data_IF_881966544629
#
_entry.id   IF_881966544629
#
_cell.length_a   1.000
_cell.length_b   1.000
_cell.length_c   1.000
_cell.angle_alpha   90.00
_cell.angle_beta   90.00
_cell.angle_gamma   90.00
#
_symmetry.space_group_name_H-M   'P 1'
#
loop_
_entity.id
_entity.type
_entity.pdbx_description
1 polymer ?
#
# COMPACT_ATOMS: atom_id res chain seq x y z
N UNK A 1 31.82 -36.38 57.29
CA UNK A 1 31.06 -37.13 56.91
C UNK A 1 30.05 -36.05 56.53
N UNK A 2 30.14 -34.62 56.59
CA UNK A 2 29.19 -33.36 56.59
C UNK A 2 29.63 -32.56 55.03
N UNK A 3 30.67 -32.72 54.20
CA UNK A 3 31.21 -32.28 52.96
C UNK A 3 30.71 -32.72 51.76
N UNK A 4 30.24 -33.98 51.80
CA UNK A 4 29.73 -34.86 50.85
C UNK A 4 28.31 -34.37 50.17
N UNK A 5 27.37 -33.49 51.25
CA UNK A 5 25.74 -33.63 51.05
C UNK A 5 25.65 -32.32 49.80
N UNK A 6 26.59 -31.28 50.40
CA UNK A 6 26.42 -29.63 49.71
C UNK A 6 27.08 -29.87 48.35
N UNK A 7 27.63 -30.59 48.03
CA UNK A 7 27.69 -30.72 46.85
C UNK A 7 26.78 -31.34 45.24
N UNK A 8 25.67 -31.82 45.79
CA UNK A 8 24.45 -32.33 45.75
C UNK A 8 23.62 -31.52 45.11
N UNK A 9 23.76 -30.72 46.26
CA UNK A 9 22.43 -29.44 46.12
C UNK A 9 23.13 -28.15 45.44
N UNK A 10 24.48 -28.48 45.15
CA UNK A 10 24.36 -26.90 44.35
C UNK A 10 24.15 -27.60 42.40
N UNK A 11 24.45 -28.67 42.35
CA UNK A 11 23.83 -29.30 40.95
C UNK A 11 22.63 -29.38 40.81
N UNK A 12 21.48 -29.26 41.38
CA UNK A 12 20.33 -29.17 41.44
C UNK A 12 19.55 -27.75 41.36
N UNK A 13 20.44 -26.56 41.27
CA UNK A 13 20.14 -25.48 41.25
C UNK A 13 20.79 -24.58 39.82
N UNK A 14 21.31 -25.70 39.20
CA UNK A 14 21.90 -25.48 37.87
C UNK A 14 21.32 -25.53 36.48
N UNK A 15 20.36 -26.55 36.51
CA UNK A 15 19.09 -27.01 35.20
C UNK A 15 17.66 -25.85 35.26
N UNK A 16 17.52 -24.50 35.71
CA UNK A 16 16.95 -24.29 35.26
C UNK A 16 16.81 -23.35 34.12
N UNK A 17 17.11 -23.84 33.25
CA UNK A 17 16.87 -23.43 31.56
C UNK A 17 16.31 -22.61 31.59
N UNK A 18 16.40 -20.92 31.04
CA UNK A 18 15.22 -20.34 31.08
C UNK A 18 13.96 -21.29 29.98
N UNK A 19 13.27 -20.83 30.95
CA UNK A 19 11.70 -21.50 30.45
C UNK A 19 11.37 -20.45 29.50
N UNK A 20 11.43 -20.83 27.66
CA UNK A 20 10.75 -19.47 27.22
C UNK A 20 9.70 -18.98 27.36
N UNK A 21 9.30 -17.80 27.13
CA UNK A 21 8.16 -17.46 27.23
C UNK A 21 6.75 -17.61 26.44
N UNK A 22 5.78 -18.31 27.17
CA UNK A 22 4.32 -18.82 26.08
C UNK A 22 3.97 -17.94 25.10
N UNK A 23 3.75 -17.78 23.95
CA UNK A 23 3.31 -16.61 22.91
C UNK A 23 3.83 -15.85 22.71
N UNK A 24 5.79 -16.03 22.49
CA UNK A 24 6.40 -14.86 22.08
C UNK A 24 5.84 -14.33 20.84
N UNK A 25 6.44 -13.02 20.79
CA UNK A 25 6.11 -12.23 19.68
C UNK A 25 7.21 -11.99 18.64
N UNK A 26 7.15 -13.31 17.80
CA UNK A 26 8.06 -13.78 16.96
C UNK A 26 7.63 -13.03 15.15
N UNK A 27 8.94 -12.69 14.73
CA UNK A 27 7.95 -12.42 12.96
C UNK A 27 7.32 -13.15 12.59
N UNK A 28 6.07 -13.20 11.90
CA UNK A 28 5.38 -13.90 11.15
C UNK A 28 6.03 -13.74 9.80
N UNK A 29 6.71 -14.62 9.20
CA UNK A 29 7.10 -14.78 7.84
C UNK A 29 8.13 -13.74 7.31
N UNK A 30 9.15 -14.52 6.75
CA UNK A 30 10.58 -13.81 5.60
C UNK A 30 10.43 -12.39 5.55
N UNK A 31 9.32 -11.59 5.09
CA UNK A 31 9.58 -10.25 4.28
C UNK A 31 9.60 -9.62 5.85
N UNK A 32 8.99 -10.09 7.01
CA UNK A 32 8.67 -9.11 8.16
C UNK A 32 10.13 -9.15 9.19
N UNK A 33 10.85 -10.53 9.09
CA UNK A 33 12.03 -10.82 9.47
C UNK A 33 13.09 -10.13 8.64
N UNK A 34 13.13 -9.94 7.48
CA UNK A 34 13.85 -9.00 6.48
C UNK A 34 13.72 -7.56 6.85
N UNK A 35 12.94 -7.22 7.66
CA UNK A 35 12.40 -5.68 7.61
C UNK A 35 13.03 -5.51 9.42
N UNK A 36 13.31 -6.47 9.61
CA UNK A 36 13.97 -6.03 11.74
C UNK A 36 12.90 -7.03 13.00
N UNK A 37 11.85 -7.21 12.06
CA UNK A 37 10.92 -7.35 12.85
C UNK A 37 9.74 -7.55 12.32
N UNK A 38 8.79 -7.90 13.44
CA UNK A 38 7.10 -7.01 12.49
C UNK A 38 6.89 -5.59 12.63
N UNK A 39 6.20 -5.33 11.90
CA UNK A 39 5.34 -3.80 11.66
C UNK A 39 4.43 -3.81 11.34
N UNK A 40 3.28 -2.73 12.34
CA UNK A 40 2.39 -2.64 12.39
C UNK A 40 1.68 -2.00 11.17
N UNK A 41 2.59 -1.13 10.63
CA UNK A 41 2.26 -0.46 9.67
C UNK A 41 2.19 -1.13 7.76
N UNK A 42 3.50 -1.98 7.85
CA UNK A 42 3.68 -2.77 6.61
C UNK A 42 2.65 -3.67 6.14
N UNK A 43 2.46 -3.65 4.90
CA UNK A 43 1.04 -4.63 4.14
C UNK A 43 1.93 -5.59 3.69
N UNK A 44 1.33 -6.86 3.92
CA UNK A 44 1.99 -7.78 3.99
C UNK A 44 0.97 -9.04 4.12
N UNK A 45 0.77 -9.99 3.15
CA UNK A 45 -0.13 -11.26 3.90
C UNK A 45 -0.43 -11.42 4.89
N UNK A 46 1.19 -11.81 5.88
CA UNK A 46 1.26 -12.32 7.12
C UNK A 46 1.09 -11.71 8.00
N UNK A 47 1.06 -10.06 7.96
CA UNK A 47 1.39 -8.64 8.43
C UNK A 47 -0.12 -8.86 9.58
N UNK A 48 -1.53 -9.41 9.13
CA UNK A 48 -2.36 -9.71 10.53
C UNK A 48 -1.89 -9.87 11.66
N UNK A 49 -1.10 -10.81 12.02
CA UNK A 49 -0.53 -11.60 13.40
C UNK A 49 0.21 -9.80 14.00
N UNK A 50 0.58 -9.08 13.40
CA UNK A 50 1.27 -7.89 13.72
C UNK A 50 0.07 -6.46 13.88
N UNK A 51 -0.77 -6.73 13.02
CA UNK A 51 -1.84 -5.32 12.81
C UNK A 51 -3.27 -6.14 12.16
N UNK A 52 -3.92 -6.35 13.06
CA UNK A 52 -5.26 -6.90 12.60
C UNK A 52 -5.99 -6.22 11.20
N UNK A 53 -5.67 -5.03 11.25
CA UNK A 53 -6.23 -4.03 10.72
C UNK A 53 -5.70 -4.49 8.79
N UNK A 54 -4.37 -4.28 8.88
CA UNK A 54 -3.75 -4.22 7.53
C UNK A 54 -4.17 -5.32 6.00
N UNK A 55 -4.67 -6.15 7.12
CA UNK A 55 -5.35 -6.82 5.64
C UNK A 55 -6.47 -6.69 4.65
N UNK A 56 -7.35 -5.41 5.55
CA UNK A 56 -8.08 -4.66 4.91
C UNK A 56 -7.71 -3.90 4.00
N UNK A 57 -6.29 -3.65 3.13
CA UNK A 57 -5.68 -3.04 2.32
C UNK A 57 -5.83 -4.44 0.97
N UNK A 58 -6.65 -5.56 1.27
CA UNK A 58 -6.06 -6.72 0.59
C UNK A 58 -7.09 -6.69 -0.37
N UNK A 59 -7.03 -7.43 -1.90
CA UNK A 59 -7.52 -6.91 -2.70
C UNK A 59 -7.85 -8.42 -3.68
N UNK A 60 -6.85 -9.36 -3.31
CA UNK A 60 -7.34 -11.10 -3.94
C UNK A 60 -7.20 -11.75 -2.81
N UNK A 61 -8.01 -12.74 -3.13
CA UNK A 61 -7.62 -14.37 -2.69
C UNK A 61 -6.42 -14.50 -2.35
N UNK A 62 -5.60 -14.36 -1.07
CA UNK A 62 -4.61 -14.90 -0.83
C UNK A 62 -4.26 -15.91 0.33
N UNK A 63 -3.57 -16.31 -0.17
CA UNK A 63 -3.53 -17.92 0.94
C UNK A 63 -1.42 -18.15 0.54
N UNK A 64 -0.72 -18.80 1.84
CA UNK A 64 0.34 -18.87 2.10
C UNK A 64 0.75 -19.74 3.65
N UNK A 65 1.98 -19.79 3.32
CA UNK A 65 2.63 -20.56 4.35
C UNK A 65 3.85 -19.87 5.15
N UNK A 66 4.30 -20.24 6.10
CA UNK A 66 5.66 -19.52 6.29
C UNK A 66 6.47 -20.69 7.27
N UNK A 67 7.59 -20.39 6.87
CA UNK A 67 8.63 -21.29 8.20
C UNK A 67 9.06 -19.95 8.78
N UNK A 68 10.10 -20.41 10.22
CA UNK A 68 10.37 -19.88 10.76
C UNK A 68 11.48 -20.96 12.06
N UNK A 69 12.61 -20.95 11.48
CA UNK A 69 13.96 -21.36 12.37
C UNK A 69 14.54 -20.67 12.78
N UNK A 70 14.97 -21.04 14.39
CA UNK A 70 15.66 -20.28 15.07
C UNK A 70 17.10 -21.07 15.38
N UNK A 71 18.07 -20.92 15.87
CA UNK A 71 19.22 -22.06 15.88
C UNK A 71 20.43 -21.09 16.83
N UNK A 72 19.87 -22.47 18.03
CA UNK A 72 20.83 -22.00 19.43
C UNK A 72 22.23 -21.38 18.95
N UNK A 73 22.82 -20.51 19.52
CA UNK A 73 24.79 -20.22 19.71
C UNK A 73 24.21 -20.64 21.47
N UNK A 74 25.85 -20.83 21.62
CA UNK A 74 26.51 -20.81 22.86
C UNK A 74 25.92 -20.22 24.37
N UNK A 75 25.15 -18.81 23.62
CA UNK A 75 24.58 -18.00 25.22
C UNK A 75 23.51 -17.69 24.35
N UNK A 76 22.28 -18.03 23.24
CA UNK A 76 21.21 -17.86 22.89
C UNK A 76 20.01 -19.03 23.61
N UNK A 77 19.23 -18.56 23.21
CA UNK A 77 17.24 -19.43 24.11
C UNK A 77 17.37 -20.67 23.29
N UNK A 78 16.94 -21.68 23.60
CA UNK A 78 16.84 -22.75 22.87
C UNK A 78 16.17 -22.88 21.39
N UNK A 79 16.41 -23.76 20.31
CA UNK A 79 15.85 -23.85 19.35
C UNK A 79 15.02 -23.69 19.19
N UNK A 80 14.01 -23.39 18.20
CA UNK A 80 12.67 -23.38 18.09
C UNK A 80 12.48 -23.65 16.23
N UNK A 81 10.99 -24.03 16.04
CA UNK A 81 10.88 -24.26 14.42
C UNK A 81 9.14 -23.57 14.40
N UNK A 82 8.90 -22.89 13.95
CA UNK A 82 7.53 -21.79 13.38
C UNK A 82 7.27 -22.29 12.67
N UNK A 83 6.14 -23.27 12.29
CA UNK A 83 5.41 -23.09 10.95
C UNK A 83 3.80 -22.80 10.85
N UNK A 84 4.08 -22.22 9.69
CA UNK A 84 2.76 -20.84 9.59
C UNK A 84 1.85 -20.97 8.73
N UNK A 85 0.37 -21.60 8.87
CA UNK A 85 -0.38 -21.26 7.17
C UNK A 85 -1.35 -20.41 7.35
N UNK A 86 -1.85 -19.38 6.06
CA UNK A 86 -2.95 -18.40 6.41
C UNK A 86 -3.71 -18.46 5.23
N UNK A 87 -4.71 -17.88 5.53
CA UNK A 87 -5.63 -17.54 4.29
C UNK A 87 -6.27 -16.04 4.85
N UNK A 88 -6.43 -15.32 3.48
CA UNK A 88 -7.09 -13.79 3.39
C UNK A 88 -8.07 -13.53 2.46
N UNK A 89 -9.65 -13.83 2.92
CA UNK A 89 -10.65 -13.76 2.09
C UNK A 89 -10.86 -12.41 1.98
N UNK A 90 -10.25 -11.46 0.96
CA UNK A 90 -10.82 -10.06 0.78
C UNK A 90 -12.43 -9.32 0.53
N UNK A 91 -12.64 -8.39 0.77
CA UNK A 91 -14.32 -7.90 0.07
C UNK A 91 -15.04 -8.50 0.35
N UNK A 92 -15.54 -9.75 1.15
CA UNK A 92 -16.83 -10.01 1.72
C UNK A 92 -18.18 -9.29 1.17
N UNK A 93 -18.88 -10.18 0.40
CA UNK A 93 -19.84 -9.34 0.19
C UNK A 93 -19.94 -7.70 -0.64
N UNK A 94 -19.53 -7.75 -1.87
CA UNK A 94 -19.28 -6.61 -2.16
C UNK A 94 -18.09 -5.69 -1.59
N UNK A 95 -17.65 -5.99 -1.11
CA UNK A 95 -16.83 -4.91 0.26
C UNK A 95 -17.44 -4.43 0.90
N UNK A 96 -18.78 -4.81 1.30
CA UNK A 96 -19.23 -4.12 2.95
C UNK A 96 -18.69 -4.92 4.20
N UNK A 97 -18.77 -6.37 3.56
CA UNK A 97 -18.07 -6.88 5.13
C UNK A 97 -16.61 -6.90 5.74
N UNK A 98 -15.54 -6.30 4.35
CA UNK A 98 -14.37 -6.18 4.88
C UNK A 98 -13.83 -7.53 4.35
N UNK A 99 -12.37 -7.86 5.29
CA UNK A 99 -11.46 -8.43 4.89
C UNK A 99 -11.53 -9.78 5.85
N UNK A 100 -11.57 -11.59 5.57
CA UNK A 100 -11.60 -12.17 6.95
C UNK A 100 -10.34 -13.00 6.62
N UNK A 101 -9.96 -13.07 7.56
CA UNK A 101 -8.87 -14.03 7.61
C UNK A 101 -8.58 -14.92 8.42
N UNK A 102 -8.16 -15.97 8.22
CA UNK A 102 -7.99 -17.66 8.99
C UNK A 102 -6.78 -17.84 8.68
N UNK A 103 -5.77 -18.06 9.84
CA UNK A 103 -4.33 -18.54 10.28
C UNK A 103 -4.12 -19.59 11.06
N UNK A 104 -2.98 -20.68 11.09
CA UNK A 104 -2.97 -21.68 12.26
C UNK A 104 -0.93 -21.31 12.17
N UNK A 105 -0.77 -21.24 13.24
CA UNK A 105 0.36 -21.48 13.75
C UNK A 105 1.22 -22.64 14.68
N UNK A 106 2.10 -23.53 14.34
CA UNK A 106 2.40 -24.47 15.56
C UNK A 106 4.49 -24.03 15.37
N UNK A 107 4.58 -23.81 16.43
CA UNK A 107 5.87 -23.67 17.39
C UNK A 107 6.45 -24.32 18.06
N UNK A 108 7.34 -25.51 18.05
CA UNK A 108 8.16 -26.60 18.60
C UNK A 108 9.15 -26.02 18.78
N UNK A 109 9.24 -25.62 20.40
CA UNK A 109 10.61 -25.73 21.42
C UNK A 109 11.83 -26.58 21.41
N UNK A 110 12.20 -27.24 20.75
CA UNK A 110 12.73 -28.62 20.35
C UNK A 110 12.17 -29.56 21.12
N UNK A 111 10.80 -30.14 21.48
CA UNK A 111 10.19 -31.06 21.86
C UNK A 111 9.56 -30.53 23.52
N UNK A 112 10.22 -29.67 24.10
CA UNK A 112 10.35 -28.99 25.36
C UNK A 112 8.74 -28.11 25.61
N UNK A 113 8.30 -27.45 24.81
CA UNK A 113 6.83 -26.89 24.59
C UNK A 113 6.73 -26.79 23.37
N UNK A 114 5.38 -27.41 22.77
CA UNK A 114 4.94 -27.14 21.63
C UNK A 114 3.53 -26.05 21.92
N UNK A 115 3.64 -25.18 20.76
CA UNK A 115 2.47 -24.12 21.06
C UNK A 115 1.70 -23.60 19.99
N UNK A 116 0.31 -24.06 19.71
CA UNK A 116 -0.21 -23.78 18.04
C UNK A 116 -0.87 -22.53 18.83
N UNK A 117 -0.97 -21.82 17.61
CA UNK A 117 -2.52 -20.75 17.83
C UNK A 117 -3.24 -21.26 16.35
N UNK A 118 -4.53 -20.83 16.71
CA UNK A 118 -5.50 -20.48 15.35
C UNK A 118 -6.15 -19.42 15.52
N UNK A 119 -5.85 -18.50 14.31
CA UNK A 119 -6.58 -16.84 14.44
C UNK A 119 -7.82 -16.95 13.46
N UNK A 120 -8.41 -16.19 13.80
CA UNK A 120 -10.15 -15.31 12.88
C UNK A 120 -9.57 -14.01 12.91
N UNK A 121 -9.16 -13.83 11.66
CA UNK A 121 -9.29 -12.88 11.75
C UNK A 121 -10.38 -11.93 10.95
N UNK A 122 -10.64 -10.44 11.03
CA UNK A 122 -11.55 -9.31 10.66
C UNK A 122 -11.45 -7.82 10.48
N UNK A 123 -10.90 -7.49 9.33
CA UNK A 123 -10.43 -6.15 8.90
C UNK A 123 -11.64 -5.64 7.80
N UNK A 124 -11.75 -3.94 8.28
CA UNK A 124 -12.78 -3.64 7.62
C UNK A 124 -12.09 -3.24 6.47
N UNK A 125 -12.34 -2.24 5.32
CA UNK A 125 -12.08 -2.43 3.95
C UNK A 125 -12.48 -0.84 3.89
N UNK A 126 -11.60 0.52 3.93
CA UNK A 126 -11.91 2.20 4.12
C UNK A 126 -13.46 2.44 4.64
N UNK A 127 -12.75 1.70 6.12
CA UNK A 127 -14.45 2.25 7.31
C UNK A 127 -14.72 3.40 7.08
N UNK A 128 -13.57 4.28 7.48
CA UNK A 128 -13.76 5.81 7.50
C UNK A 128 -13.21 6.36 6.21
N UNK A 129 -14.01 7.63 5.73
CA UNK A 129 -13.26 8.56 4.57
C UNK A 129 -13.08 9.78 4.78
N UNK A 130 -11.89 10.46 5.31
CA UNK A 130 -12.11 11.30 5.54
C UNK A 130 -11.33 12.10 4.67
N UNK A 131 -11.00 13.58 4.25
CA UNK A 131 -10.60 14.41 3.89
C UNK A 131 -8.79 14.40 4.28
N UNK A 132 -8.52 13.79 5.40
CA UNK A 132 -7.41 13.66 5.83
C UNK A 132 -7.11 12.63 5.36
N UNK A 133 -7.16 11.15 4.69
CA UNK A 133 -7.15 10.01 4.18
C UNK A 133 -8.30 9.11 4.68
N UNK A 134 -7.54 7.61 5.05
CA UNK A 134 -8.69 6.33 5.16
C UNK A 134 -8.09 6.09 6.78
N UNK A 135 -9.18 5.03 7.19
CA UNK A 135 -9.39 4.45 8.65
C UNK A 135 -9.51 2.98 7.99
N UNK A 136 -8.66 1.98 8.70
CA UNK A 136 -9.32 0.47 8.89
C UNK A 136 -8.93 0.05 10.10
N UNK A 137 -9.99 -0.71 10.67
CA UNK A 137 -9.94 -0.96 12.05
C UNK A 137 -9.86 -2.82 11.61
N UNK A 138 -9.23 -3.55 12.47
CA UNK A 138 -9.27 -4.96 12.62
C UNK A 138 -9.22 -5.46 14.04
N UNK A 139 -10.14 -6.93 14.30
CA UNK A 139 -9.87 -7.67 15.04
C UNK A 139 -9.39 -9.02 15.20
N UNK A 140 -8.34 -10.06 15.67
CA UNK A 140 -8.16 -11.08 15.71
C UNK A 140 -8.95 -11.50 16.93
N UNK A 141 -9.41 -12.80 17.05
CA UNK A 141 -9.74 -13.83 18.03
C UNK A 141 -8.45 -15.31 17.98
N UNK A 142 -7.81 -15.04 18.66
CA UNK A 142 -7.24 -16.49 18.53
C UNK A 142 -7.25 -17.34 19.86
N UNK A 143 -7.46 -18.56 19.26
CA UNK A 143 -7.01 -19.97 19.76
C UNK A 143 -5.70 -20.12 20.39
N UNK A 144 -5.28 -19.95 21.51
CA UNK A 144 -3.81 -20.18 21.96
C UNK A 144 -3.89 -22.08 22.81
N UNK A 145 -2.89 -22.63 22.36
CA UNK A 145 -3.05 -23.69 23.25
C UNK A 145 -1.20 -23.96 23.30
N UNK A 146 -1.10 -24.52 24.55
CA UNK A 146 0.59 -24.87 24.85
C UNK A 146 0.34 -26.19 25.40
N UNK A 147 1.82 -26.92 25.04
CA UNK A 147 1.26 -28.06 25.98
C UNK A 147 3.21 -28.64 25.96
N UNK A 148 3.60 -29.14 27.31
CA UNK A 148 4.62 -29.57 27.61
C UNK A 148 5.74 -30.84 26.90
N UNK A 149 6.70 -31.34 27.27
CA UNK A 149 7.08 -32.23 26.93
C UNK A 149 6.60 -33.77 28.04
N UNK A 150 5.70 -33.05 28.64
CA UNK A 150 5.04 -34.73 29.36
C UNK A 150 3.59 -34.82 28.39
N UNK A 151 2.93 -34.18 27.69
CA UNK A 151 2.13 -34.11 27.36
C UNK A 151 0.93 -33.15 27.84
N UNK A 152 1.52 -32.73 28.99
CA UNK A 152 0.40 -31.68 29.55
C UNK A 152 -0.12 -30.22 28.77
N UNK A 153 -1.31 -30.18 28.39
CA UNK A 153 -1.60 -28.85 27.55
C UNK A 153 -2.75 -28.13 28.07
N UNK A 154 -2.43 -26.80 28.21
CA UNK A 154 -3.77 -25.92 28.14
C UNK A 154 -4.16 -24.98 27.05
N UNK A 155 -5.03 -24.37 27.11
CA UNK A 155 -5.66 -23.94 26.22
C UNK A 155 -5.88 -22.15 26.89
N UNK A 156 -6.13 -21.31 25.97
CA UNK A 156 -6.69 -20.02 26.49
C UNK A 156 -6.96 -19.32 25.03
N UNK A 157 -7.71 -17.81 24.99
CA UNK A 157 -8.82 -17.27 24.17
C UNK A 157 -7.68 -15.81 23.83
N UNK A 158 -7.41 -15.41 22.59
CA UNK A 158 -6.54 -14.41 22.95
C UNK A 158 -7.48 -13.50 21.96
N UNK A 159 -7.29 -12.15 22.46
CA UNK A 159 -7.99 -11.03 21.72
C UNK A 159 -7.21 -10.04 21.14
N UNK A 160 -7.15 -9.87 19.65
CA UNK A 160 -6.10 -8.21 19.10
C UNK A 160 -6.68 -7.16 18.61
N UNK A 161 -6.51 -6.29 18.61
CA UNK A 161 -6.95 -4.84 18.16
C UNK A 161 -6.18 -4.25 17.35
N UNK A 162 -6.38 -4.10 16.21
CA UNK A 162 -5.52 -2.90 15.15
C UNK A 162 -6.58 -1.66 14.26
N UNK A 163 -6.06 -0.61 14.52
CA UNK A 163 -5.59 0.40 13.34
C UNK A 163 -4.58 0.83 12.58
N UNK A 164 -5.46 1.28 11.34
CA UNK A 164 -4.60 1.71 9.98
C UNK A 164 -5.62 2.81 9.66
N UNK A 165 -4.11 4.01 9.73
CA UNK A 165 -4.58 5.36 9.24
C UNK A 165 -3.57 5.39 7.73
N UNK A 166 -4.33 6.05 6.93
CA UNK A 166 -3.88 5.97 5.27
C UNK A 166 -3.54 7.49 4.96
N UNK A 167 -3.03 8.57 5.10
CA UNK A 167 -3.14 10.00 4.66
C UNK A 167 -3.53 10.06 3.10
N UNK A 168 -2.56 9.14 2.52
CA UNK A 168 -2.38 9.15 1.15
C UNK A 168 -1.87 7.64 1.17
N UNK A 169 -1.57 7.52 -0.58
CA UNK A 169 -1.71 6.12 -1.52
C UNK A 169 -0.14 5.60 -1.15
N UNK A 170 0.82 6.47 -0.33
CA UNK A 170 2.56 6.25 -0.10
C UNK A 170 2.58 6.13 1.65
N UNK A 171 1.76 6.72 2.01
CA UNK A 171 1.74 6.75 3.68
C UNK A 171 1.11 5.69 4.34
N UNK A 172 1.48 5.17 5.71
CA UNK A 172 0.70 4.26 6.31
C UNK A 172 1.25 4.18 7.52
N UNK A 173 0.33 4.43 8.77
CA UNK A 173 0.21 4.69 9.77
C UNK A 173 -0.35 3.76 10.63
N UNK A 174 0.24 2.46 11.34
CA UNK A 174 -0.37 1.52 12.14
C UNK A 174 -0.31 1.51 13.72
N UNK A 175 -1.73 1.35 14.07
CA UNK A 175 -1.21 0.78 15.39
C UNK A 175 -2.20 -0.45 16.32
N UNK A 176 -1.36 -1.15 16.91
CA UNK A 176 -2.23 -2.77 17.60
C UNK A 176 -1.85 -2.84 18.58
N UNK A 177 -2.61 -3.44 19.44
CA UNK A 177 -2.77 -3.93 20.67
C UNK A 177 -2.95 -5.77 20.77
N UNK A 178 -1.77 -6.62 20.72
CA UNK A 178 -2.08 -7.96 20.61
C UNK A 178 -2.02 -8.56 21.98
N UNK A 179 -3.04 -9.78 21.99
CA UNK A 179 -3.32 -9.90 23.38
C UNK A 179 -3.77 -9.62 24.26
N UNK A 180 -4.65 -8.35 24.17
CA UNK A 180 -5.06 -7.77 25.11
C UNK A 180 -5.81 -8.10 26.48
N UNK A 181 -6.29 -8.95 26.28
CA UNK A 181 -6.93 -9.68 27.46
C UNK A 181 -6.04 -10.71 27.94
N UNK A 182 -4.55 -10.55 27.99
CA UNK A 182 -3.20 -10.91 28.96
C UNK A 182 -3.50 -12.50 28.71
N UNK A 183 -3.91 -13.48 28.36
CA UNK A 183 -4.64 -14.61 28.15
C UNK A 183 -2.94 -15.52 29.68
N UNK A 184 -3.98 -16.24 30.20
CA UNK A 184 -2.75 -16.71 31.37
C UNK A 184 -2.66 -18.27 31.06
N UNK A 185 -1.72 -19.21 31.26
CA UNK A 185 -1.01 -20.51 31.03
C UNK A 185 -0.83 -20.97 32.03
N UNK A 186 -1.18 -21.92 32.94
CA UNK A 186 -0.48 -22.94 34.00
C UNK A 186 -0.60 -24.22 33.37
N UNK A 187 0.70 -24.17 33.43
CA UNK A 187 1.22 -25.81 33.02
C UNK A 187 2.19 -26.25 33.96
N UNK A 188 1.89 -27.33 34.53
CA UNK A 188 2.76 -27.94 35.42
C UNK A 188 2.68 -26.78 36.74
N UNK A 189 4.48 -26.61 36.77
CA UNK A 189 4.67 -25.88 37.66
C UNK A 189 5.15 -24.22 37.01
N UNK A 190 4.82 -24.24 36.23
CA UNK A 190 4.88 -22.57 34.84
C UNK A 190 3.62 -22.19 35.00
N UNK A 191 3.41 -20.81 35.50
CA UNK A 191 2.40 -20.24 35.48
C UNK A 191 2.74 -18.87 34.30
N UNK A 192 2.17 -18.52 33.67
CA UNK A 192 2.59 -17.44 32.46
C UNK A 192 1.14 -16.93 31.44
N UNK A 193 1.88 -16.16 31.04
CA UNK A 193 0.89 -15.35 29.98
C UNK A 193 1.37 -14.89 28.80
N UNK A 194 0.36 -15.07 28.06
CA UNK A 194 1.02 -14.49 26.50
C UNK A 194 0.76 -13.10 27.02
N UNK A 195 2.18 -13.03 26.09
CA UNK A 195 2.73 -11.14 26.68
C UNK A 195 1.63 -10.14 25.46
N UNK A 196 1.04 -8.67 26.54
CA UNK A 196 0.59 -7.78 25.72
C UNK A 196 1.57 -7.44 24.80
N UNK A 197 1.02 -6.89 23.28
CA UNK A 197 2.25 -6.30 22.72
C UNK A 197 1.40 -4.90 21.88
N UNK A 198 2.00 -3.91 22.27
CA UNK A 198 1.71 -2.63 22.18
C UNK A 198 2.58 -2.27 20.57
N UNK A 199 1.75 -2.21 19.48
CA UNK A 199 2.90 -1.49 18.14
C UNK A 199 2.31 -0.41 17.52
N UNK A 200 3.37 0.58 17.10
CA UNK A 200 3.40 1.98 16.35
C UNK A 200 4.14 1.94 15.51
N UNK A 201 3.70 1.73 14.02
CA UNK A 201 4.33 1.61 13.19
C UNK A 201 3.83 2.94 12.11
N UNK A 202 5.37 3.28 11.66
CA UNK A 202 5.15 4.14 10.24
C UNK A 202 5.45 3.56 8.89
N UNK A 203 4.84 2.92 7.74
CA UNK A 203 5.66 3.15 6.26
C UNK A 203 5.22 3.83 5.40
N UNK A 204 6.42 3.82 4.21
CA UNK A 204 6.72 4.86 3.11
C UNK A 204 6.56 4.04 2.00
N UNK A 205 5.46 3.65 1.25
CA UNK A 205 5.98 3.27 -0.17
C UNK A 205 6.15 3.97 -1.09
N UNK A 206 7.18 3.63 -1.97
CA UNK A 206 7.28 4.38 -3.40
C UNK A 206 7.53 3.43 -4.66
N UNK A 207 7.53 3.41 -5.39
CA UNK A 207 7.71 2.94 -6.74
C UNK A 207 8.77 1.65 -6.31
N UNK A 208 10.30 1.98 -6.34
CA UNK A 208 11.13 1.24 -5.97
C UNK A 208 11.60 0.60 -4.69
N UNK A 209 10.83 1.35 -3.80
CA UNK A 209 11.29 1.47 -2.50
C UNK A 209 10.14 1.26 -1.06
N UNK A 210 10.48 0.94 -0.09
CA UNK A 210 9.94 0.57 1.04
C UNK A 210 10.30 1.02 2.02
N UNK A 211 10.00 1.88 2.80
CA UNK A 211 10.80 2.19 4.56
C UNK A 211 9.73 1.72 5.40
N UNK A 212 10.17 1.29 6.61
CA UNK A 212 9.05 1.41 7.48
C UNK A 212 10.38 1.16 9.01
N UNK A 213 9.14 1.97 10.10
CA UNK A 213 9.83 2.03 11.42
C UNK A 213 8.43 1.50 12.26
N UNK A 214 8.99 0.35 12.91
CA UNK A 214 7.68 0.24 14.09
C UNK A 214 8.53 0.17 15.36
N UNK A 215 7.90 0.77 16.20
CA UNK A 215 7.94 0.67 17.79
C UNK A 215 6.95 -0.25 18.26
N UNK A 216 7.65 -1.41 19.08
CA UNK A 216 6.62 -2.42 19.74
C UNK A 216 7.26 -1.96 21.44
N UNK A 217 6.28 -2.02 22.39
CA UNK A 217 6.58 -2.38 24.01
C UNK A 217 5.44 -3.75 24.19
N UNK A 218 6.52 -4.74 24.48
CA UNK A 218 6.04 -5.40 25.00
C UNK A 218 5.96 -6.07 26.33
N UNK A 219 5.16 -6.40 27.29
CA UNK A 219 4.54 -7.00 28.45
C UNK A 219 5.40 -7.68 29.13
N UNK A 220 6.23 -7.72 30.62
CA UNK A 220 6.82 -8.97 31.10
C UNK A 220 6.11 -10.40 30.95
N UNK A 221 6.42 -11.53 31.08
CA UNK A 221 5.99 -12.90 30.82
C UNK A 221 7.36 -14.28 31.42
N UNK A 222 6.71 -15.16 31.92
CA UNK A 222 7.62 -15.76 32.76
C UNK A 222 8.74 -15.40 33.65
N UNK A 223 8.43 -14.32 34.13
CA UNK A 223 9.45 -13.45 35.10
C UNK A 223 10.69 -12.80 34.65
N UNK A 224 10.33 -12.29 33.11
CA UNK A 224 10.77 -11.37 32.24
C UNK A 224 10.38 -9.91 32.42
N UNK A 225 10.97 -9.06 32.60
CA UNK A 225 10.84 -7.71 32.56
C UNK A 225 10.65 -7.66 31.44
N UNK A 226 9.34 -6.47 30.82
CA UNK A 226 9.13 -5.77 29.43
C UNK A 226 10.09 -5.33 28.96
N UNK A 227 9.83 -5.41 27.23
CA UNK A 227 11.41 -5.25 26.48
C UNK A 227 9.90 -3.84 25.69
N UNK A 228 11.32 -2.87 24.83
CA UNK A 228 10.82 -1.71 24.11
C UNK A 228 12.05 -2.07 22.87
N UNK A 229 11.03 -2.06 21.39
CA UNK A 229 12.01 -2.27 20.40
C UNK A 229 11.49 -1.15 19.37
N UNK A 230 12.29 -1.01 18.69
CA UNK A 230 12.44 -0.12 17.55
C UNK A 230 13.07 -0.56 16.33
N UNK A 231 12.83 -0.75 15.41
CA UNK A 231 12.75 -1.96 14.16
C UNK A 231 12.54 -1.17 13.09
N UNK A 232 13.56 -0.15 12.45
CA UNK A 232 13.50 0.30 11.08
C UNK A 232 14.20 -0.57 10.26
N UNK A 233 13.29 -0.75 8.69
CA UNK A 233 13.72 -1.40 7.67
C UNK A 233 13.68 -0.69 6.61
N UNK A 234 14.28 -1.17 5.36
CA UNK A 234 14.10 -0.94 4.18
C UNK A 234 13.97 -2.02 3.18
N UNK A 235 13.14 -1.74 1.89
CA UNK A 235 12.75 -2.76 1.23
C UNK A 235 13.28 -2.08 -0.61
N UNK A 236 14.16 -2.28 -1.35
CA UNK A 236 14.05 -2.26 -2.06
C UNK A 236 13.32 -2.86 -3.50
N UNK A 237 12.63 -3.09 -4.47
CA UNK A 237 12.27 -3.87 -5.72
C UNK A 237 13.00 -3.27 -7.06
N UNK A 238 13.46 -4.73 -7.63
CA UNK A 238 13.55 -4.51 -9.40
C UNK A 238 12.69 -4.76 -10.02
N UNK A 239 11.97 -4.15 -10.99
CA UNK A 239 10.99 -4.69 -11.86
C UNK A 239 12.41 -5.16 -13.15
N UNK A 240 11.71 -6.19 -13.51
CA UNK A 240 12.20 -7.28 -15.07
C UNK A 240 11.15 -7.35 -15.99
N UNK A 241 11.27 -7.85 -16.66
CA UNK A 241 10.41 -7.49 -18.15
C UNK A 241 9.49 -8.86 -17.49
N UNK A 242 10.41 -9.66 -18.21
CA UNK A 242 9.91 -11.36 -18.00
C UNK A 242 9.93 -12.15 -16.58
N UNK A 243 10.74 -11.47 -15.29
CA UNK A 243 10.70 -12.53 -14.47
C UNK A 243 10.21 -12.10 -13.34
N UNK A 244 9.43 -11.13 -13.46
CA UNK A 244 8.55 -10.18 -12.15
C UNK A 244 9.32 -8.86 -11.56
N UNK A 245 9.06 -9.11 -10.06
CA UNK A 245 9.46 -8.13 -9.05
C UNK A 245 10.51 -8.97 -8.20
N UNK A 246 12.15 -8.23 -8.37
CA UNK A 246 12.53 -8.97 -7.02
C UNK A 246 12.94 -8.26 -6.20
N UNK A 247 13.08 -8.66 -4.80
CA UNK A 247 13.05 -7.74 -3.40
C UNK A 247 14.50 -7.91 -2.84
N UNK A 248 15.14 -6.84 -2.06
CA UNK A 248 16.24 -6.66 -1.31
C UNK A 248 15.45 -6.04 -0.12
N UNK A 249 16.10 -6.38 0.91
CA UNK A 249 15.24 -6.21 2.19
C UNK A 249 16.81 -6.17 3.16
N UNK A 250 16.65 -5.07 4.11
CA UNK A 250 17.91 -4.81 5.73
C UNK A 250 16.68 -4.25 6.53
N UNK A 251 17.10 -4.66 7.45
CA UNK A 251 16.00 -4.11 8.83
C UNK A 251 17.21 -4.69 10.10
N UNK A 252 16.79 -3.50 11.30
CA UNK A 252 17.63 -3.47 12.52
C UNK A 252 16.59 -4.05 13.15
N UNK A 253 16.54 -4.96 14.17
CA UNK A 253 15.98 -5.31 15.67
C UNK A 253 17.01 -4.30 16.49
N UNK A 254 16.17 -3.21 17.32
CA UNK A 254 16.54 -2.81 18.29
C UNK A 254 16.21 -2.52 19.58
N UNK A 255 16.22 -3.25 20.50
CA UNK A 255 15.67 -3.78 21.72
C UNK A 255 16.75 -3.07 23.05
N UNK A 256 16.29 -3.05 24.23
CA UNK A 256 16.74 -3.00 25.11
C UNK A 256 17.98 -3.55 25.89
N UNK A 257 17.80 -5.16 25.41
CA UNK A 257 18.28 -5.81 26.01
C UNK A 257 19.26 -6.62 24.69
N UNK A 258 18.58 -6.20 23.99
CA UNK A 258 19.17 -7.31 22.55
C UNK A 258 18.91 -6.41 21.32
N UNK A 259 19.77 -6.95 20.00
CA UNK A 259 19.82 -6.33 19.01
C UNK A 259 19.71 -7.00 17.96
N UNK A 260 19.83 -7.31 16.96
CA UNK A 260 19.68 -8.15 15.33
C UNK A 260 19.71 -6.85 14.09
N UNK A 261 20.77 -7.21 13.18
CA UNK A 261 20.60 -7.30 11.68
C UNK A 261 20.34 -8.02 11.27
N UNK A 262 18.94 -7.88 9.96
CA UNK A 262 18.26 -8.79 9.41
C UNK A 262 18.81 -8.01 7.66
N UNK A 263 18.25 -9.32 7.26
CA UNK A 263 18.16 -9.10 5.82
C UNK A 263 16.95 -10.25 5.33
N UNK A 264 17.17 -9.70 3.79
CA UNK A 264 15.74 -10.55 3.22
C UNK A 264 16.26 -10.35 1.56
N UNK A 265 15.61 -11.36 0.80
CA UNK A 265 14.76 -11.47 -0.33
C UNK A 265 13.63 -11.82 -0.79
N UNK A 266 13.09 -11.41 -2.05
CA UNK A 266 11.56 -11.56 -1.90
C UNK A 266 11.44 -11.97 -3.88
N UNK A 267 10.88 -12.92 -4.39
CA UNK A 267 10.62 -12.57 -5.49
C UNK A 267 9.39 -12.64 -5.97
N UNK A 268 8.19 -12.12 -6.71
CA UNK A 268 6.78 -12.17 -6.70
C UNK A 268 7.14 -12.16 -8.45
N UNK A 269 5.97 -13.03 -8.65
CA UNK A 269 5.80 -13.18 -10.66
C UNK A 269 4.26 -13.95 -10.57
N UNK A 270 3.64 -13.21 -11.27
CA UNK A 270 2.40 -13.65 -11.59
C UNK A 270 1.55 -13.46 -10.24
N UNK A 271 1.06 -14.91 -9.77
CA UNK A 271 0.40 -15.01 -8.60
C UNK A 271 1.01 -15.57 -7.82
N UNK A 272 2.08 -15.64 -7.39
CA UNK A 272 3.21 -16.31 -6.38
C UNK A 272 4.30 -15.47 -6.34
N UNK A 273 4.31 -15.50 -4.69
CA UNK A 273 5.63 -14.73 -3.87
C UNK A 273 6.34 -15.37 -3.12
N UNK A 274 7.48 -15.96 -3.32
CA UNK A 274 8.24 -16.05 -2.48
C UNK A 274 9.43 -15.62 -2.00
N UNK A 275 9.57 -15.48 -0.43
CA UNK A 275 10.49 -14.88 0.04
C UNK A 275 11.71 -15.03 1.21
N UNK A 276 12.54 -14.96 1.57
CA UNK A 276 13.13 -15.17 2.36
C UNK A 276 14.01 -14.00 3.57
N UNK A 277 14.11 -14.52 4.14
CA UNK A 277 14.62 -13.76 5.19
C UNK A 277 16.04 -14.51 6.63
N UNK A 278 16.29 -13.28 7.25
CA UNK A 278 17.94 -13.71 7.89
C UNK A 278 17.93 -12.81 9.04
N UNK A 279 17.93 -13.21 10.18
CA UNK A 279 18.20 -12.42 11.50
C UNK A 279 19.48 -13.25 11.76
N UNK A 280 20.65 -12.00 12.08
CA UNK A 280 22.01 -12.28 12.58
C UNK A 280 22.23 -11.19 14.42
N UNK A 281 21.75 -12.13 15.35
CA UNK A 281 21.88 -11.40 16.59
C UNK A 281 23.33 -10.29 16.79
N UNK A 282 23.35 -9.09 17.04
CA UNK A 282 24.42 -8.23 16.77
C UNK A 282 24.82 -8.33 18.21
N UNK A 283 23.65 -8.08 19.33
CA UNK A 283 24.04 -8.02 20.86
C UNK A 283 23.28 -8.84 21.92
N UNK A 284 22.87 -9.18 23.00
CA UNK A 284 21.74 -9.89 23.82
C UNK A 284 21.99 -11.10 23.08
N UNK A 285 21.12 -11.90 24.03
CA UNK A 285 20.57 -13.27 23.97
C UNK A 285 19.76 -13.67 23.13
N UNK A 286 19.99 -13.17 21.50
CA UNK A 286 19.05 -13.45 20.92
C UNK A 286 19.67 -14.72 19.96
N UNK A 287 18.94 -15.62 19.27
CA UNK A 287 19.59 -16.89 18.45
C UNK A 287 19.42 -16.00 16.75
N UNK A 288 20.59 -16.41 16.33
CA UNK A 288 20.20 -16.86 14.30
C UNK A 288 18.91 -16.67 13.92
N UNK A 289 17.58 -16.70 13.86
CA UNK A 289 16.66 -17.55 12.98
C UNK A 289 16.72 -16.69 11.31
N UNK A 290 16.36 -17.41 10.78
CA UNK A 290 16.27 -17.66 9.10
C UNK A 290 14.05 -17.79 9.21
N UNK A 291 13.76 -17.22 7.64
CA UNK A 291 12.06 -17.65 7.32
C UNK A 291 12.30 -17.80 5.83
N UNK A 292 11.15 -18.13 5.67
CA UNK A 292 10.95 -18.68 4.07
C UNK A 292 9.33 -18.24 4.50
N UNK A 293 8.70 -17.95 3.48
CA UNK A 293 7.56 -17.42 3.03
C UNK A 293 7.16 -17.61 1.79
N UNK A 294 5.91 -18.37 1.66
CA UNK A 294 5.41 -18.83 0.04
C UNK A 294 3.75 -18.68 -0.18
N UNK A 295 3.84 -17.36 -0.69
CA UNK A 295 2.40 -16.36 -0.97
C UNK A 295 1.48 -16.83 -2.08
N UNK A 296 0.47 -17.07 -2.22
CA UNK A 296 -0.26 -17.63 -3.59
C UNK A 296 -1.41 -16.62 -3.71
N UNK A 297 -1.70 -16.01 -4.58
CA UNK A 297 -2.66 -14.79 -4.87
C UNK A 297 -3.48 -15.38 -5.87
N UNK A 298 -5.01 -15.19 -5.66
CA UNK A 298 -5.73 -15.43 -6.38
C UNK A 298 -7.14 -14.18 -6.75
N UNK A 299 -7.03 -14.16 -7.95
CA UNK A 299 -7.81 -12.71 -8.16
C UNK A 299 -8.83 -12.87 -9.77
N UNK A 300 -10.15 -12.46 -9.95
CA UNK A 300 -10.74 -12.37 -10.74
C UNK A 300 -9.81 -11.36 -12.02
N UNK A 301 -9.10 -12.29 -13.12
CA UNK A 301 -8.43 -11.47 -13.99
C UNK A 301 -9.45 -10.63 -14.69
N UNK A 302 -10.50 -10.76 -14.35
CA UNK A 302 -11.85 -10.23 -15.25
C UNK A 302 -11.76 -8.37 -14.53
N UNK A 303 -11.29 -8.41 -13.35
CA UNK A 303 -11.75 -7.13 -12.83
C UNK A 303 -9.92 -6.64 -12.87
N UNK A 304 -8.50 -7.30 -12.92
CA UNK A 304 -7.15 -6.56 -12.93
C UNK A 304 -7.37 -6.43 -15.04
N UNK A 305 -8.19 -7.11 -15.89
CA UNK A 305 -8.14 -6.66 -16.89
C UNK A 305 -8.75 -5.29 -17.34
N UNK A 306 -9.98 -5.53 -16.90
CA UNK A 306 -10.85 -3.94 -16.86
C UNK A 306 -9.89 -3.28 -16.49
N UNK A 307 -9.30 -3.26 -15.21
CA UNK A 307 -8.34 -1.57 -14.85
C UNK A 307 -7.60 -1.60 -15.71
N UNK A 308 -6.76 -2.83 -16.67
CA UNK A 308 -5.60 -2.70 -17.29
C UNK A 308 -6.38 -1.80 -18.45
N UNK A 309 -7.36 -2.36 -18.88
CA UNK A 309 -8.17 -1.90 -20.18
C UNK A 309 -8.43 -0.21 -19.82
N UNK A 310 -8.87 -0.02 -18.59
CA UNK A 310 -8.89 1.66 -18.39
C UNK A 310 -8.10 2.11 -18.58
N UNK A 311 -6.98 1.70 -17.65
CA UNK A 311 -5.44 2.51 -17.85
C UNK A 311 -5.42 2.73 -19.21
N UNK A 312 -5.14 1.67 -20.23
CA UNK A 312 -5.03 1.13 -21.22
C UNK A 312 -5.38 2.70 -22.00
N UNK A 313 -6.92 2.55 -22.03
CA UNK A 313 -7.58 3.79 -22.58
C UNK A 313 -7.82 5.03 -22.30
N UNK A 314 -7.24 5.16 -20.79
CA UNK A 314 -6.84 6.36 -20.77
C UNK A 314 -5.41 6.86 -21.04
N UNK A 315 -4.37 5.73 -21.32
CA UNK A 315 -3.16 6.29 -21.74
C UNK A 315 -3.06 6.41 -23.52
N UNK A 316 -4.27 5.87 -24.17
CA UNK A 316 -4.53 5.77 -25.47
C UNK A 316 -5.16 7.28 -26.13
N UNK A 317 -6.19 8.18 -25.02
CA UNK A 317 -6.86 9.31 -24.72
C UNK A 317 -5.52 10.16 -24.46
N UNK A 318 -5.00 10.02 -23.78
CA UNK A 318 -4.02 11.36 -23.65
C UNK A 318 -2.87 11.29 -24.50
N UNK A 319 -2.14 9.78 -25.46
CA UNK A 319 -1.85 9.96 -26.45
C UNK A 319 -2.55 10.81 -27.51
N UNK A 320 -4.14 10.03 -27.59
CA UNK A 320 -4.76 10.63 -28.94
C UNK A 320 -4.72 12.44 -28.94
N UNK A 321 -5.01 12.76 -27.51
CA UNK A 321 -4.76 14.40 -27.18
C UNK A 321 -3.18 15.05 -27.42
N UNK A 322 -2.33 14.24 -26.97
CA UNK A 322 -0.83 14.74 -27.17
C UNK A 322 -0.88 15.02 -28.70
N UNK A 323 -0.99 14.00 -29.80
CA UNK A 323 -1.01 13.89 -30.95
C UNK A 323 -2.16 15.24 -31.33
N UNK A 324 -3.13 15.16 -30.98
CA UNK A 324 -4.46 16.35 -31.59
C UNK A 324 -3.58 17.61 -31.41
N UNK A 325 -3.01 18.17 -29.65
CA UNK A 325 -2.75 19.34 -29.47
C UNK A 325 -1.12 19.50 -30.23
N UNK A 326 -0.23 18.60 -30.94
CA UNK A 326 0.83 18.54 -31.64
C UNK A 326 0.36 19.02 -33.36
N UNK A 327 -1.22 18.34 -33.81
CA UNK A 327 -1.42 18.64 -34.72
C UNK A 327 -1.63 20.31 -35.00
N UNK A 328 -2.88 20.58 -33.90
CA UNK A 328 -2.77 21.70 -34.00
C UNK A 328 -2.20 23.02 -33.83
N UNK A 329 -0.63 22.44 -33.12
CA UNK A 329 0.27 23.99 -32.93
C UNK A 329 1.00 23.54 -34.61
N UNK A 330 1.03 22.70 -35.15
CA UNK A 330 1.59 22.64 -36.68
C UNK A 330 0.56 23.38 -37.64
N UNK A 331 -0.70 23.01 -37.45
CA UNK A 331 -1.69 23.98 -38.03
C UNK A 331 -2.03 25.63 -37.87
N UNK A 332 -0.99 26.35 -36.35
CA UNK A 332 -1.23 27.40 -35.82
C UNK A 332 -0.02 28.17 -36.44
N UNK A 333 1.37 26.91 -36.33
CA UNK A 333 2.50 27.47 -37.04
C UNK A 333 2.49 27.94 -38.48
N UNK A 334 1.57 26.72 -39.17
CA UNK A 334 1.15 26.99 -40.65
C UNK A 334 0.37 28.59 -41.35
N UNK A 335 -0.05 28.79 -40.25
CA UNK A 335 -1.37 29.94 -40.47
C UNK A 335 -0.46 31.12 -40.30
N UNK A 336 0.18 31.24 -39.24
CA UNK A 336 1.54 32.11 -38.50
C UNK A 336 2.81 32.24 -39.89
N UNK A 337 2.85 31.62 -40.62
CA UNK A 337 3.49 31.62 -41.85
C UNK A 337 2.97 32.39 -42.73
N UNK A 338 1.56 32.00 -43.10
CA UNK A 338 0.50 32.10 -44.48
C UNK A 338 0.27 33.83 -43.53
N UNK A 339 0.16 34.36 -42.59
CA UNK A 339 -0.30 35.59 -42.14
C UNK A 339 1.43 36.48 -42.20
N UNK A 340 2.21 35.79 -41.88
CA UNK A 340 3.42 36.64 -42.26
C UNK A 340 4.20 36.84 -43.93
N UNK A 341 3.46 35.80 -44.44
CA UNK A 341 3.44 35.70 -45.90
C UNK A 341 2.65 37.12 -46.80
N UNK A 342 1.31 36.89 -46.07
CA UNK A 342 0.69 37.99 -46.56
C UNK A 342 0.64 39.28 -46.19
N UNK A 343 1.43 39.46 -44.91
CA UNK A 343 2.15 40.78 -44.28
C UNK A 343 2.78 41.45 -45.25
N UNK A 344 4.16 40.32 -45.46
CA UNK A 344 5.34 40.68 -46.63
C UNK A 344 5.02 41.08 -47.45
N UNK A 345 3.29 40.32 -48.37
CA UNK A 345 2.71 40.63 -49.54
C UNK A 345 2.27 42.07 -49.32
N UNK A 346 1.45 42.37 -48.13
CA UNK A 346 1.12 43.52 -48.01
C UNK A 346 2.33 44.92 -47.96
N UNK A 347 2.76 44.42 -47.52
CA UNK A 347 4.24 45.61 -47.30
C UNK A 347 4.78 45.83 -48.78
N UNK A 348 4.73 44.99 -49.10
CA UNK A 348 5.84 44.79 -51.21
C UNK A 348 4.48 45.27 -51.96
N UNK A 349 3.50 45.28 -51.84
CA UNK A 349 2.45 46.53 -52.54
C UNK A 349 2.11 47.61 -51.96
N UNK A 350 2.12 47.92 -50.52
CA UNK A 350 2.59 49.52 -50.36
C UNK A 350 3.78 50.10 -50.66
N UNK A 351 4.47 49.33 -50.96
CA UNK A 351 6.24 50.11 -51.53
C UNK A 351 5.91 50.35 -52.97
N UNK A 352 4.99 49.27 -53.46
CA UNK A 352 4.48 49.57 -55.38
C UNK A 352 3.65 51.06 -55.29
N UNK A 353 2.72 50.42 -54.47
CA UNK A 353 1.49 51.61 -54.37
C UNK A 353 2.15 53.07 -54.35
N UNK A 354 3.37 53.27 -53.57
CA UNK A 354 4.44 54.49 -52.92
C UNK A 354 5.00 55.01 -54.48
N UNK A 355 5.38 54.02 -55.12
CA UNK A 355 6.40 54.07 -56.27
C UNK A 355 5.08 54.58 -57.57
N UNK A 356 4.14 54.63 -57.76
CA UNK A 356 3.41 54.47 -58.73
C UNK A 356 2.38 55.55 -58.32
N UNK A 357 2.34 56.04 -57.41
CA UNK A 357 1.61 57.51 -56.81
C UNK A 357 2.27 58.07 -57.60
N UNK A 358 3.20 58.14 -57.98
CA UNK A 358 4.28 59.09 -58.34
C UNK A 358 3.69 58.58 -60.39
N UNK A 359 3.84 57.48 -60.85
CA UNK A 359 3.34 57.14 -61.85
C UNK A 359 1.33 57.64 -62.02
N UNK A 360 1.10 57.96 -62.52
CA UNK A 360 -0.29 58.42 -62.81
C UNK A 360 -1.44 57.42 -63.73
N UNK A 361 -1.17 56.35 -63.87
CA UNK A 361 -2.07 55.39 -64.70
C UNK A 361 -2.23 53.92 -64.31
N UNK A 362 -1.90 53.78 -63.35
CA UNK A 362 -1.81 52.10 -62.82
C UNK A 362 -2.41 52.00 -61.72
N UNK A 363 -2.63 52.85 -60.36
CA UNK A 363 -3.15 52.94 -59.46
C UNK A 363 -4.83 52.25 -58.67
N UNK A 364 -5.35 52.42 -59.96
CA UNK A 364 -6.77 51.79 -59.43
C UNK A 364 -6.45 49.61 -59.10
N UNK A 365 -5.38 49.21 -60.09
CA UNK A 365 -5.59 47.28 -59.82
C UNK A 365 -4.65 46.91 -59.09
N UNK A 366 -3.66 47.91 -58.08
CA UNK A 366 -3.07 47.39 -57.23
C UNK A 366 -3.72 47.89 -56.00
N UNK A 367 -4.20 49.30 -55.60
CA UNK A 367 -5.37 49.17 -54.80
C UNK A 367 -6.30 48.06 -54.27
N UNK A 368 -7.21 47.49 -55.31
CA UNK A 368 -8.16 46.59 -55.50
C UNK A 368 -6.94 45.38 -54.39
N UNK A 369 -6.05 45.01 -55.39
CA UNK A 369 -4.91 43.58 -54.97
C UNK A 369 -4.93 44.09 -53.60
N UNK A 370 -4.45 45.00 -52.59
CA UNK A 370 -3.88 45.24 -51.63
C UNK A 370 -5.22 45.11 -50.49
N UNK A 371 -6.30 45.83 -50.98
CA UNK A 371 -7.70 45.59 -50.45
C UNK A 371 -7.64 44.37 -50.28
N UNK A 372 -7.56 43.33 -51.09
CA UNK A 372 -7.94 41.68 -51.27
C UNK A 372 -7.11 40.83 -50.18
N UNK A 373 -5.59 40.96 -50.34
CA UNK A 373 -4.71 40.89 -49.63
C UNK A 373 -5.25 41.40 -48.20
N UNK A 374 -5.49 42.44 -47.62
CA UNK A 374 -5.75 42.71 -46.16
C UNK A 374 -7.37 41.86 -45.96
N UNK A 375 -8.40 42.10 -46.74
CA UNK A 375 -9.03 40.82 -46.27
C UNK A 375 -8.66 39.64 -46.15
N UNK A 376 -8.02 38.99 -46.61
CA UNK A 376 -7.83 37.60 -46.58
C UNK A 376 -6.79 37.52 -45.02
N UNK A 377 -6.27 38.81 -44.83
CA UNK A 377 -5.47 38.65 -43.58
C UNK A 377 -6.54 38.45 -42.26
N UNK A 378 -7.24 39.49 -42.54
CA UNK A 378 -8.56 39.58 -41.54
C UNK A 378 -9.34 38.72 -41.90
N UNK A 379 -9.66 37.69 -42.62
CA UNK A 379 -10.23 36.18 -42.42
C UNK A 379 -9.65 35.53 -41.87
N UNK A 380 -8.27 35.25 -41.65
CA UNK A 380 -7.01 34.15 -41.46
C UNK A 380 -6.88 35.00 -39.92
N UNK A 381 -6.76 35.97 -39.25
CA UNK A 381 -7.06 36.41 -38.03
C UNK A 381 -8.07 36.14 -37.59
N UNK A 382 -9.29 35.81 -38.16
CA UNK A 382 -10.62 36.15 -37.93
C UNK A 382 -10.63 34.40 -37.53
N UNK A 383 -10.44 33.52 -38.53
CA UNK A 383 -10.07 32.50 -38.36
C UNK A 383 -9.55 31.38 -36.96
N UNK A 384 -8.31 31.97 -36.82
CA UNK A 384 -7.26 31.90 -35.62
C UNK A 384 -8.28 32.06 -34.47
N UNK A 385 -8.81 33.09 -34.57
CA UNK A 385 -9.26 33.58 -33.14
C UNK A 385 -10.61 32.71 -33.12
N UNK A 386 -11.29 32.03 -33.63
CA UNK A 386 -12.25 31.19 -33.66
C UNK A 386 -11.65 29.69 -33.64
N UNK A 387 -10.22 29.40 -34.09
CA UNK A 387 -9.77 28.47 -33.46
C UNK A 387 -9.59 27.88 -32.38
N UNK A 388 -9.27 29.24 -31.69
CA UNK A 388 -8.40 29.61 -30.41
C UNK A 388 -9.87 29.23 -29.52
N UNK A 389 -11.12 30.00 -29.58
CA UNK A 389 -12.29 30.03 -28.70
C UNK A 389 -12.87 28.13 -28.56
N UNK A 390 -12.77 27.73 -30.44
CA UNK A 390 -13.50 26.37 -30.53
C UNK A 390 -12.48 25.55 -29.33
N UNK A 391 -11.07 25.75 -29.57
CA UNK A 391 -10.27 24.97 -28.75
C UNK A 391 -10.85 25.21 -26.98
N UNK A 392 -11.42 26.41 -26.72
CA UNK A 392 -11.69 26.29 -25.16
C UNK A 392 -12.64 25.69 -25.22
N UNK A 393 -13.84 26.03 -25.76
CA UNK A 393 -14.92 25.52 -25.86
C UNK A 393 -14.91 24.03 -25.64
N UNK A 394 -14.44 23.31 -27.06
CA UNK A 394 -14.31 21.84 -26.90
C UNK A 394 -13.63 21.43 -25.72
N UNK A 395 -12.45 22.06 -24.94
CA UNK A 395 -12.32 21.64 -23.78
C UNK A 395 -12.75 21.96 -22.99
N UNK A 396 -13.90 22.75 -22.84
CA UNK A 396 -14.91 22.71 -21.79
C UNK A 396 -16.02 21.77 -21.68
N UNK A 397 -16.25 21.43 -22.98
CA UNK A 397 -17.46 21.14 -23.23
C UNK A 397 -16.74 19.15 -23.03
N UNK A 398 -15.54 18.88 -23.15
CA UNK A 398 -14.75 17.35 -23.29
C UNK A 398 -14.88 17.64 -21.43
N UNK A 399 -14.45 18.39 -20.62
CA UNK A 399 -14.62 18.65 -19.34
C UNK A 399 -16.21 17.89 -18.73
N UNK A 400 -17.14 18.72 -19.31
CA UNK A 400 -18.53 18.73 -19.10
C UNK A 400 -18.90 16.81 -19.36
N UNK A 401 -18.64 16.74 -20.02
CA UNK A 401 -18.69 15.22 -21.06
C UNK A 401 -18.02 14.34 -20.16
N UNK A 402 -16.91 14.38 -19.73
CA UNK A 402 -15.97 13.36 -18.78
C UNK A 402 -16.78 13.41 -17.20
N UNK A 403 -16.85 14.80 -16.74
CA UNK A 403 -17.76 14.48 -15.54
C UNK A 403 -19.52 14.01 -15.33
N UNK A 404 -20.19 14.23 -16.83
CA UNK A 404 -21.44 13.79 -17.44
C UNK A 404 -21.01 12.01 -17.09
N UNK A 405 -20.27 11.77 -17.68
CA UNK A 405 -19.75 10.05 -17.27
C UNK A 405 -19.65 9.55 -16.08
N UNK A 406 -18.52 10.54 -15.46
CA UNK A 406 -18.26 9.61 -14.20
C UNK A 406 -19.34 9.84 -13.66
N UNK A 407 -20.33 10.94 -13.43
CA UNK A 407 -21.37 11.13 -12.83
C UNK A 407 -22.95 9.87 -13.18
N UNK A 408 -22.56 9.99 -14.02
CA UNK A 408 -23.55 8.46 -14.44
C UNK A 408 -23.04 7.67 -14.36
N UNK A 409 -21.52 6.87 -13.85
CA UNK A 409 -20.66 5.86 -13.37
C UNK A 409 -21.28 5.84 -11.93
N UNK A 410 -20.99 6.84 -11.43
CA UNK A 410 -21.58 6.88 -9.74
C UNK A 410 -23.24 6.83 -9.64
N UNK A 411 -23.47 7.22 -10.40
CA UNK A 411 -25.33 6.80 -10.14
C UNK A 411 -25.43 5.42 -10.64
N UNK A 412 -24.89 4.87 -11.61
CA UNK A 412 -25.20 3.30 -12.07
C UNK A 412 -24.96 2.75 -10.62
N UNK A 413 -23.42 2.87 -9.42
CA UNK A 413 -23.15 2.89 -8.84
C UNK A 413 -24.21 2.52 -7.69
N UNK A 414 -24.68 3.98 -7.24
CA UNK A 414 -25.82 4.15 -6.33
C UNK A 414 -27.06 3.56 -6.45
N UNK A 415 -27.24 3.54 -8.12
CA UNK A 415 -28.68 2.56 -8.16
C UNK A 415 -28.54 0.76 -7.94
N UNK A 416 -27.05 0.95 -8.06
CA UNK A 416 -26.70 -0.87 -8.08
C UNK A 416 -26.36 -1.06 -6.64
N UNK A 417 -26.75 -0.53 -5.29
CA UNK A 417 -26.69 -0.74 -3.94
C UNK A 417 -25.28 -0.65 -3.75
N UNK A 418 -24.37 -0.32 -4.19
CA UNK A 418 -22.93 -0.35 -3.46
C UNK A 418 -23.09 0.07 -2.15
N UNK A 419 -22.01 -0.33 -1.32
CA UNK A 419 -21.37 0.17 -0.45
C UNK A 419 -21.27 2.01 -0.12
N UNK A 420 -21.57 2.28 0.94
CA UNK A 420 -21.67 3.59 1.04
C UNK A 420 -20.25 4.34 1.05
N UNK A 421 -19.22 3.51 1.05
CA UNK A 421 -17.87 3.64 1.61
C UNK A 421 -17.31 3.70 -0.26
N UNK A 422 -17.56 2.71 -0.79
CA UNK A 422 -17.63 2.85 -2.47
C UNK A 422 -18.02 3.95 -3.11
N UNK A 423 -19.23 4.57 -3.01
CA UNK A 423 -19.98 5.50 -3.33
C UNK A 423 -19.45 7.01 -3.01
N UNK A 424 -19.37 6.90 -1.64
CA UNK A 424 -18.30 8.24 -1.05
C UNK A 424 -16.77 8.28 -1.97
N UNK A 425 -16.20 7.21 -1.74
CA UNK A 425 -14.90 7.41 -2.47
C UNK A 425 -14.94 7.71 -3.73
N UNK A 426 -15.93 7.06 -4.77
CA UNK A 426 -16.36 7.52 -6.08
C UNK A 426 -16.23 8.94 -6.61
N UNK A 427 -17.18 9.70 -5.71
CA UNK A 427 -17.92 10.85 -5.81
C UNK A 427 -16.87 11.69 -4.85
N UNK A 428 -16.39 11.04 -4.55
CA UNK A 428 -14.93 12.28 -3.99
C UNK A 428 -14.08 12.49 -4.94
N UNK A 429 -13.07 11.46 -5.54
CA UNK A 429 -12.46 11.72 -6.62
C UNK A 429 -13.78 12.15 -7.85
N UNK A 430 -14.27 12.11 -8.28
CA UNK A 430 -15.11 12.96 -9.03
C UNK A 430 -14.97 14.69 -8.82
N UNK A 431 -15.69 14.34 -7.41
CA UNK A 431 -15.69 16.29 -7.04
C UNK A 431 -14.31 16.55 -7.01
N UNK A 432 -13.52 15.99 -6.80
CA UNK A 432 -11.73 16.42 -6.27
C UNK A 432 -10.95 16.52 -8.00
N UNK A 433 -11.53 15.82 -8.77
CA UNK A 433 -11.24 15.63 -10.27
C UNK A 433 -11.75 17.01 -10.83
N UNK A 434 -12.92 17.58 -10.62
CA UNK A 434 -13.44 18.39 -11.42
C UNK A 434 -13.60 19.92 -10.52
N UNK A 435 -13.13 19.93 -9.26
CA UNK A 435 -13.36 21.36 -8.59
C UNK A 435 -12.90 22.47 -8.89
N UNK A 436 -11.65 22.64 -9.57
CA UNK A 436 -10.67 23.75 -10.30
C UNK A 436 -11.57 23.86 -12.00
N UNK A 437 -12.42 22.64 -12.65
CA UNK A 437 -12.66 23.31 -13.66
C UNK A 437 -13.23 24.50 -14.21
N UNK A 438 -14.34 24.88 -13.69
CA UNK A 438 -14.72 25.71 -14.02
C UNK A 438 -16.24 25.04 -14.56
N UNK A 439 -16.48 23.74 -14.54
CA UNK A 439 -17.79 23.23 -14.82
C UNK A 439 -18.54 23.13 -13.57
N UNK A 440 -20.00 23.67 -13.57
CA UNK A 440 -20.81 23.18 -12.23
C UNK A 440 -20.61 21.65 -12.10
N UNK A 441 -20.49 21.28 -10.60
CA UNK A 441 -20.16 20.36 -10.02
C UNK A 441 -21.26 20.43 -9.08
N UNK A 442 -22.25 21.44 -8.55
CA UNK A 442 -22.92 21.73 -7.18
C UNK A 442 -23.80 20.32 -6.88
N UNK A 443 -24.35 19.50 -8.17
CA UNK A 443 -24.78 18.45 -7.29
C UNK A 443 -23.86 16.87 -7.41
N UNK A 444 -22.83 16.49 -7.57
CA UNK A 444 -22.05 16.02 -6.95
C UNK A 444 -21.68 16.05 -5.70
N UNK A 445 -21.33 17.59 -5.31
CA UNK A 445 -21.10 18.42 -3.96
C UNK A 445 -21.82 18.35 -3.24
N UNK A 446 -23.05 18.57 -3.30
CA UNK A 446 -24.49 18.26 -2.82
C UNK A 446 -24.34 16.85 -2.22
N UNK A 447 -24.41 15.87 -2.93
CA UNK A 447 -24.51 14.30 -2.97
C UNK A 447 -23.31 14.13 -1.78
N UNK A 448 -22.35 14.25 -1.93
CA UNK A 448 -21.14 14.03 -1.34
C UNK A 448 -21.26 14.41 0.01
N UNK A 449 -21.42 15.77 0.53
CA UNK A 449 -22.38 16.28 1.88
C UNK A 449 -23.43 15.59 2.23
N UNK A 450 -24.19 14.63 1.57
CA UNK A 450 -25.47 13.92 1.94
C UNK A 450 -24.71 12.61 2.18
N UNK A 451 -23.52 12.22 1.63
CA UNK A 451 -23.11 10.55 2.15
C UNK A 451 -21.99 10.89 3.27
N UNK A 452 -21.60 12.00 3.87
CA UNK A 452 -21.07 12.40 5.00
C UNK A 452 -21.47 13.13 6.10
N UNK A 453 -22.92 13.05 6.01
CA UNK A 453 -23.54 12.78 7.13
C UNK A 453 -24.19 11.61 7.74
#
# INVERSE_FOLDING_TARGET
>A
MLLRNSFAFSCLLLCAAPAGAVFEDVPAGARQLGFGGQAAALEDPVSFFANPALPGASRKFEMGADFLGSHRTTQGPANFSLYGAWALIPRMAYGRMGTLTLAGQYRDDNGLLTQKTIAFGWATTNLLRTDSGLFDFGVNFKILQAADAAGESVSGLGLDLGAVFRPDNRHTVGFSILNLNNPSFALGALEDSAPRVLRLGVAEKREDFTLSLDLAKRSGSAGEKGNVSLNPGIEHAWRTERAGRLFSRAGLFLASRASALSAGLGWKHAASELSYGIAVPLTGAISPAHSLTLALRFGDRAIEDEYERMIKQEIKYRKDLIEALDESARREGLLKEELSSMKAEIDALNARLKDTQEQKASVAGEKDRLAAVVRRQAAAESELKALAEKRKADKLNQLRYDFSTDWQAYLKLKGGGAPPDVLRGSLQRTVSQYQDSGIDISQATVELRSLLK
#
